data_IF_033187252607
#
_entry.id   IF_033187252607
#
_cell.length_a   1.000
_cell.length_b   1.000
_cell.length_c   1.000
_cell.angle_alpha   90.00
_cell.angle_beta   90.00
_cell.angle_gamma   90.00
#
_symmetry.space_group_name_H-M   'P 1'
#
loop_
_entity.id
_entity.type
_entity.pdbx_description
1 polymer ?
#
# COMPACT_ATOMS: atom_id res chain seq x y z
N UNK A 1 2.78 -12.40 5.22
CA UNK A 1 2.20 -12.66 4.26
C UNK A 1 3.58 -13.80 3.43
N UNK A 2 4.18 -13.28 2.95
CA UNK A 2 5.18 -14.11 2.20
C UNK A 2 4.96 -16.05 2.45
N UNK A 3 5.30 -15.52 3.95
CA UNK A 3 5.25 -16.95 5.07
C UNK A 3 4.26 -17.87 4.78
N UNK A 4 3.14 -17.22 4.70
CA UNK A 4 1.41 -18.07 4.41
C UNK A 4 1.53 -18.22 2.71
N UNK A 5 2.00 -18.21 2.16
CA UNK A 5 1.90 -18.00 0.46
C UNK A 5 1.98 -19.39 0.34
N UNK A 6 2.90 -20.54 0.70
CA UNK A 6 3.42 -22.14 0.65
C UNK A 6 1.57 -23.01 1.55
N UNK A 7 1.76 -22.22 2.32
CA UNK A 7 0.31 -23.08 2.65
C UNK A 7 -1.19 -23.01 1.85
N UNK A 8 -1.16 -21.58 1.32
CA UNK A 8 -1.82 -21.33 0.08
C UNK A 8 -2.03 -22.30 -0.52
N UNK A 9 -0.68 -22.09 -1.57
CA UNK A 9 -0.47 -22.75 -2.64
C UNK A 9 -0.90 -24.36 -2.28
N UNK A 10 -0.23 -24.86 -1.60
CA UNK A 10 -0.48 -26.19 -0.79
C UNK A 10 -1.65 -26.51 -0.88
N UNK A 11 -2.72 -25.76 -0.23
CA UNK A 11 -4.18 -25.57 0.20
C UNK A 11 -4.91 -26.17 -1.34
N UNK A 12 -5.19 -25.06 -2.16
CA UNK A 12 -5.02 -24.84 -3.36
C UNK A 12 -5.05 -25.97 -4.80
N UNK A 13 -3.54 -26.74 -4.23
CA UNK A 13 -3.50 -28.13 -5.39
C UNK A 13 -3.97 -29.28 -4.51
N UNK A 14 -4.78 -28.92 -2.97
CA UNK A 14 -5.22 -30.23 -2.42
C UNK A 14 -6.83 -29.93 -3.03
N UNK A 15 -7.20 -28.95 -2.81
CA UNK A 15 -8.20 -28.39 -3.67
C UNK A 15 -8.78 -28.72 -4.75
N UNK A 16 -7.66 -29.11 -5.62
CA UNK A 16 -7.75 -28.90 -7.66
C UNK A 16 -8.45 -27.61 -8.07
N UNK A 17 -7.58 -26.77 -6.86
CA UNK A 17 -7.88 -25.21 -7.68
C UNK A 17 -7.08 -24.41 -8.90
N UNK A 18 -7.21 -23.94 -9.48
CA UNK A 18 -6.10 -23.32 -10.61
C UNK A 18 -4.89 -22.31 -9.43
N UNK A 19 -4.04 -22.32 -9.83
CA UNK A 19 -2.85 -21.69 -8.65
C UNK A 19 -2.70 -20.37 -9.66
N UNK A 20 -2.88 -18.70 -8.64
CA UNK A 20 -3.26 -17.44 -9.13
C UNK A 20 -1.56 -17.33 -9.70
N UNK A 21 -1.23 -15.90 -10.13
CA UNK A 21 -0.26 -15.71 -9.72
C UNK A 21 -0.10 -14.75 -8.75
N UNK A 22 0.47 -14.42 -8.03
CA UNK A 22 1.02 -13.75 -6.50
C UNK A 22 2.29 -12.90 -7.12
N UNK A 23 1.66 -11.99 -6.57
CA UNK A 23 2.73 -10.66 -6.37
C UNK A 23 2.69 -9.72 -4.84
N UNK A 24 3.93 -9.87 -4.23
CA UNK A 24 3.95 -9.74 -2.34
C UNK A 24 4.43 -7.79 -3.14
N UNK A 25 3.92 -7.00 -2.28
CA UNK A 25 4.91 -5.50 -1.57
C UNK A 25 5.09 -5.58 -0.69
N UNK A 26 5.75 -4.42 0.06
CA UNK A 26 6.16 -4.06 1.13
C UNK A 26 4.72 -3.94 2.02
N UNK A 27 5.42 -4.53 3.32
CA UNK A 27 4.62 -3.99 4.63
C UNK A 27 4.76 -2.88 5.42
N UNK A 28 3.69 -2.19 5.62
CA UNK A 28 3.70 -0.64 5.77
C UNK A 28 4.25 -0.67 7.67
N UNK A 29 4.90 -0.64 8.41
CA UNK A 29 5.47 -0.66 9.57
C UNK A 29 5.03 0.33 10.63
N UNK A 30 4.51 0.58 11.55
CA UNK A 30 3.92 1.59 12.57
C UNK A 30 6.27 2.18 12.97
N UNK A 31 6.13 2.96 13.59
CA UNK A 31 7.83 3.72 14.31
C UNK A 31 8.24 2.68 15.29
N UNK A 32 7.12 1.66 16.25
CA UNK A 32 7.63 0.38 16.70
C UNK A 32 8.52 -0.40 15.94
N UNK A 33 8.07 -0.49 15.22
CA UNK A 33 8.48 -1.07 13.67
C UNK A 33 7.50 -2.56 13.78
N UNK A 34 6.72 -2.80 14.28
CA UNK A 34 5.64 -3.80 14.04
C UNK A 34 4.62 -3.51 12.84
N UNK A 35 4.00 -4.33 11.94
CA UNK A 35 3.01 -3.97 10.93
C UNK A 35 2.09 -3.10 11.76
N UNK A 36 1.63 -1.81 10.68
CA UNK A 36 0.75 -0.92 10.83
C UNK A 36 -0.57 -1.89 11.09
N UNK A 37 -1.17 -1.61 11.99
CA UNK A 37 -2.83 -2.40 12.20
C UNK A 37 -3.54 -1.68 13.24
N UNK A 38 -5.18 -1.92 12.87
CA UNK A 38 -5.86 -1.28 13.72
C UNK A 38 -5.81 -1.77 15.20
N UNK A 39 -4.90 -3.09 15.65
CA UNK A 39 -4.29 -3.48 16.83
C UNK A 39 -3.37 -2.64 17.47
N UNK A 40 -2.17 -1.72 16.07
CA UNK A 40 -1.67 -1.35 16.76
C UNK A 40 -1.64 0.68 16.54
N UNK A 41 -2.79 0.86 16.64
CA UNK A 41 -3.29 2.35 16.32
C UNK A 41 -3.01 2.60 15.14
N UNK A 42 -3.42 2.06 14.29
CA UNK A 42 -3.46 2.93 12.99
C UNK A 42 -4.99 3.53 12.96
N UNK A 43 -4.42 4.99 12.45
CA UNK A 43 -5.87 5.56 12.36
C UNK A 43 -6.83 5.46 11.06
N UNK A 44 -8.39 5.86 11.29
CA UNK A 44 -9.07 5.40 10.14
C UNK A 44 -8.59 6.26 9.29
N UNK A 45 -8.76 5.46 8.01
CA UNK A 45 -8.83 6.19 6.66
C UNK A 45 -9.50 7.61 6.54
N UNK A 46 -9.87 9.28 6.53
CA UNK A 46 -10.72 10.05 6.70
C UNK A 46 -10.98 10.46 4.97
N UNK A 47 -12.15 10.39 4.83
CA UNK A 47 -12.78 10.36 3.63
C UNK A 47 -12.68 11.98 2.94
N UNK A 48 -12.41 12.46 3.97
CA UNK A 48 -12.11 14.53 3.63
C UNK A 48 -10.98 14.40 3.44
N UNK A 49 -10.28 13.92 3.87
CA UNK A 49 -8.55 13.87 3.49
C UNK A 49 -8.22 12.93 2.45
N UNK A 50 -8.95 12.22 1.52
CA UNK A 50 -8.74 10.82 1.04
C UNK A 50 -7.60 11.35 -0.44
N UNK A 51 -7.62 12.73 -0.77
CA UNK A 51 -6.06 12.67 -1.81
C UNK A 51 -5.14 12.59 -0.63
N UNK A 52 -4.94 13.02 0.38
CA UNK A 52 -3.87 12.53 1.09
C UNK A 52 -3.23 11.77 1.42
N UNK A 53 -4.54 10.81 2.10
CA UNK A 53 -4.10 9.06 2.14
C UNK A 53 -3.45 8.67 0.63
N UNK A 54 -4.30 8.58 -0.42
CA UNK A 54 -3.86 8.71 -1.85
C UNK A 54 -2.25 8.74 -1.90
N UNK A 55 -1.35 10.06 -1.80
CA UNK A 55 -0.38 11.05 -1.98
C UNK A 55 0.09 9.78 -1.28
N UNK A 56 -0.08 9.54 -0.11
CA UNK A 56 0.87 8.68 0.91
C UNK A 56 0.98 7.45 0.08
N UNK A 57 -0.09 6.63 0.33
CA UNK A 57 -0.03 5.64 -0.48
C UNK A 57 0.67 5.27 -1.40
N UNK A 58 0.81 5.93 -2.86
CA UNK A 58 1.51 6.01 -3.71
C UNK A 58 2.61 6.27 -3.60
N UNK A 59 2.94 7.49 -2.69
CA UNK A 59 4.72 7.53 -2.24
C UNK A 59 5.51 5.90 -1.75
N UNK A 60 4.47 5.99 -0.97
CA UNK A 60 4.98 4.05 -0.38
C UNK A 60 5.37 3.33 -1.57
N UNK A 61 4.41 3.50 -2.17
CA UNK A 61 4.81 2.54 -4.05
C UNK A 61 5.19 3.19 -4.52
N UNK A 62 6.48 3.86 -4.38
CA UNK A 62 7.41 4.64 -5.22
C UNK A 62 6.64 5.22 -6.10
N UNK A 63 5.61 5.93 -6.05
CA UNK A 63 5.07 6.85 -7.20
C UNK A 63 5.09 8.42 -6.15
N UNK A 64 5.53 9.10 -7.07
CA UNK A 64 6.04 10.85 -6.99
C UNK A 64 4.45 11.46 -8.03
N UNK A 65 3.31 11.72 -7.17
CA UNK A 65 2.63 12.42 -7.63
C UNK A 65 2.99 13.40 -8.09
N UNK A 66 2.44 13.86 -9.94
CA UNK A 66 2.68 15.06 -10.17
C UNK A 66 1.86 16.76 -9.52
N UNK A 67 2.45 17.67 -10.26
CA UNK A 67 1.95 18.88 -9.34
C UNK A 67 0.48 18.73 -10.10
N UNK A 68 0.19 18.65 -10.80
CA UNK A 68 -1.58 19.25 -11.74
C UNK A 68 -2.24 17.85 -10.78
N UNK A 69 -1.84 16.76 -10.37
CA UNK A 69 -3.10 15.93 -9.60
C UNK A 69 -3.16 16.23 -8.14
N UNK A 70 -2.05 16.92 -7.46
CA UNK A 70 -2.51 16.78 -5.83
C UNK A 70 -3.96 17.82 -5.87
N UNK A 71 -4.21 18.06 -6.69
CA UNK A 71 -6.04 19.03 -6.38
C UNK A 71 -6.86 18.16 -7.34
N UNK A 72 -6.66 17.45 -8.08
CA UNK A 72 -7.32 16.44 -8.66
C UNK A 72 -8.32 15.60 -7.89
N UNK A 73 -9.73 15.11 -8.25
CA UNK A 73 -10.01 14.00 -7.89
C UNK A 73 -9.40 12.42 -7.64
N UNK A 74 -9.95 12.28 -6.55
CA UNK A 74 -9.47 10.81 -6.09
C UNK A 74 -9.72 10.06 -7.63
N UNK A 75 -10.19 10.13 -7.92
CA UNK A 75 -10.55 9.02 -9.16
C UNK A 75 -9.42 9.16 -10.53
N UNK A 76 -8.93 10.61 -10.70
CA UNK A 76 -8.17 10.61 -11.46
C UNK A 76 -6.49 10.71 -10.92
N UNK A 77 -6.10 10.78 -9.81
CA UNK A 77 -5.01 10.24 -9.75
C UNK A 77 -5.03 8.72 -9.34
N UNK A 78 -5.99 8.05 -9.06
CA UNK A 78 -5.76 6.42 -9.63
C UNK A 78 -5.74 6.11 -10.36
N UNK A 79 -6.34 6.84 -11.52
CA UNK A 79 -6.48 6.23 -13.24
C UNK A 79 -5.21 6.51 -13.32
N UNK A 80 -4.53 7.62 -13.00
CA UNK A 80 -2.85 8.19 -13.63
C UNK A 80 -2.27 6.72 -12.88
N UNK A 81 -2.09 6.61 -11.40
CA UNK A 81 -1.35 5.54 -11.33
C UNK A 81 -1.29 4.09 -11.64
N UNK A 82 -2.60 3.88 -11.64
CA UNK A 82 -2.73 2.79 -12.71
C UNK A 82 -2.13 2.29 -13.97
N UNK A 83 -2.05 3.37 -14.33
CA UNK A 83 -1.28 3.49 -15.58
C UNK A 83 0.63 3.23 -16.06
N UNK A 84 0.68 3.99 -14.59
CA UNK A 84 2.44 5.08 -14.69
C UNK A 84 2.87 4.21 -14.02
N UNK A 85 2.00 2.91 -12.67
CA UNK A 85 2.99 2.26 -11.60
C UNK A 85 3.32 0.71 -12.47
N UNK A 86 4.26 0.35 -12.06
CA UNK A 86 5.36 -1.03 -12.16
C UNK A 86 5.54 -1.63 -11.14
N UNK A 87 5.28 -2.88 -11.08
CA UNK A 87 5.65 -3.76 -9.80
C UNK A 87 6.86 -3.92 -9.46
N UNK A 88 7.93 -3.95 -10.47
CA UNK A 88 9.51 -4.41 -10.22
C UNK A 88 10.34 -2.93 -9.10
N UNK A 89 9.54 -1.96 -9.22
CA UNK A 89 10.29 -0.80 -8.28
C UNK A 89 10.18 -0.91 -6.95
N UNK A 90 9.56 -2.09 -6.76
CA UNK A 90 9.30 -2.54 -5.21
C UNK A 90 10.09 -3.71 -5.26
N UNK A 91 10.73 -4.53 -5.80
CA UNK A 91 11.31 -5.75 -6.16
C UNK A 91 12.49 -5.62 -4.60
N UNK A 92 12.40 -6.45 -4.21
CA UNK A 92 13.40 -6.95 -2.78
C UNK A 92 12.83 -6.58 -1.39
N UNK A 93 11.94 -5.51 -1.28
CA UNK A 93 11.73 -5.02 -0.07
C UNK A 93 10.55 -5.59 0.05
N UNK A 94 10.59 -6.15 2.01
CA UNK A 94 9.56 -6.83 2.34
C UNK A 94 9.18 -5.63 3.17
N UNK A 95 8.90 -4.90 3.79
CA UNK A 95 8.59 -3.36 4.69
C UNK A 95 8.90 -2.14 4.44
N UNK A 96 8.31 -1.47 4.82
CA UNK A 96 8.67 0.09 4.91
C UNK A 96 8.10 0.48 6.09
N UNK A 97 8.70 1.60 6.65
CA UNK A 97 8.39 2.58 7.82
C UNK A 97 7.03 3.16 7.07
N UNK A 98 6.41 3.60 7.92
CA UNK A 98 5.55 4.64 7.91
C UNK A 98 6.18 6.22 8.15
N UNK A 99 5.69 6.69 7.04
CA UNK A 99 5.81 8.30 7.32
C UNK A 99 5.14 8.94 8.03
N UNK A 100 5.17 9.22 9.68
CA UNK A 100 4.45 8.86 10.81
C UNK A 100 4.10 10.54 10.91
N UNK A 101 4.97 11.52 10.57
CA UNK A 101 4.79 12.82 10.15
C UNK A 101 4.04 13.52 9.31
N UNK A 102 4.04 13.07 8.37
CA UNK A 102 3.25 14.03 6.86
C UNK A 102 1.99 13.23 7.04
N UNK A 103 1.65 12.75 7.65
CA UNK A 103 -0.15 12.11 8.35
C UNK A 103 -0.38 12.85 9.14
N UNK A 104 -0.06 13.13 10.49
CA UNK A 104 -0.61 13.93 11.80
C UNK A 104 -0.50 15.62 10.67
N UNK A 105 0.49 15.76 9.58
CA UNK A 105 0.22 16.97 9.46
C UNK A 105 -0.68 17.45 8.44
N UNK A 106 -1.32 16.77 7.74
CA UNK A 106 -2.08 16.44 6.80
C UNK A 106 -3.51 16.54 6.98
N UNK A 107 -3.83 16.18 8.65
CA UNK A 107 -5.03 16.12 9.28
C UNK A 107 -5.20 17.18 9.72
N UNK A 108 -4.64 17.90 10.20
CA UNK A 108 -4.84 19.47 11.17
C UNK A 108 -5.14 20.33 10.19
#
# INVERSE_FOLDING_TARGET
>A
LLDNTPRQVFLQQVLRLPRPEYAHFPVVLAASGEKLSKQTGALAVDPVHANAAIELALGFLGLSLPEDLHTAPAAETLAWASRVWVPDSLQGELSRPYPASDILAAAQ
#
